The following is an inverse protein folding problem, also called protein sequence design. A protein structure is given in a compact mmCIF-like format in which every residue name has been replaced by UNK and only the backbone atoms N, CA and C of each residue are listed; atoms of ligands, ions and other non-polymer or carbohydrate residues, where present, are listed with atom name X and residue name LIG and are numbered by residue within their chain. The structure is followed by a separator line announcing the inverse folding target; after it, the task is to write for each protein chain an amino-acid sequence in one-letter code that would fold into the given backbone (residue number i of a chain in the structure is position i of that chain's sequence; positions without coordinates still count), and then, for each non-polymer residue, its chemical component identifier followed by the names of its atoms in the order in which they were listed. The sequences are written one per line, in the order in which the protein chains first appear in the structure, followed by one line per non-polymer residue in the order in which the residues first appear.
data_IF_248795659782
#
_entry.id   IF_248795659782
#
_cell.length_a   1.000
_cell.length_b   1.000
_cell.length_c   1.000
_cell.angle_alpha   90.00
_cell.angle_beta   90.00
_cell.angle_gamma   90.00
#
_symmetry.space_group_name_H-M   'P 1'
#
loop_
_entity.id
_entity.type
_entity.pdbx_description
1 polymer ?
#
# COMPACT_ATOMS: atom_id res chain seq x y z
N UNK A 1 26.04 7.28 9.90
CA UNK A 1 25.98 7.64 8.83
C UNK A 1 26.39 8.89 8.00
N UNK A 2 27.05 9.22 6.84
CA UNK A 2 27.59 10.42 6.15
C UNK A 2 26.13 10.76 6.04
N UNK A 3 26.02 12.53 5.87
CA UNK A 3 24.57 12.92 5.39
C UNK A 3 24.17 12.84 4.17
N UNK A 4 25.17 12.23 3.16
CA UNK A 4 25.00 11.45 2.03
C UNK A 4 23.93 10.52 1.98
N UNK A 5 24.52 9.42 2.70
CA UNK A 5 23.52 8.16 2.71
C UNK A 5 22.58 8.26 3.37
N UNK A 6 22.32 8.74 4.73
CA UNK A 6 21.03 9.29 5.08
C UNK A 6 19.93 10.24 4.17
N UNK A 7 20.34 11.08 3.42
CA UNK A 7 19.69 11.61 2.30
C UNK A 7 18.83 11.04 1.31
N UNK A 8 19.76 9.59 0.58
CA UNK A 8 20.14 8.95 0.02
C UNK A 8 18.65 7.99 0.57
N UNK A 9 18.87 7.43 1.64
CA UNK A 9 18.08 6.57 2.20
C UNK A 9 16.70 6.92 2.29
N UNK A 10 16.38 8.42 2.70
CA UNK A 10 15.17 9.18 2.94
C UNK A 10 14.12 9.72 1.45
N UNK A 11 15.13 9.83 0.62
CA UNK A 11 14.96 9.93 -0.52
C UNK A 11 14.32 8.35 -1.65
N UNK A 12 14.66 7.45 -1.37
CA UNK A 12 14.74 5.94 -2.08
C UNK A 12 13.35 5.07 -1.40
N UNK A 13 12.68 5.03 -1.93
CA UNK A 13 11.78 4.46 -0.99
C UNK A 13 11.57 3.13 -0.80
N UNK A 14 12.74 2.14 -1.70
CA UNK A 14 12.87 0.65 -1.51
C UNK A 14 14.09 0.64 -0.10
N UNK A 15 15.01 1.63 -0.53
CA UNK A 15 16.14 1.60 0.76
C UNK A 15 15.54 1.91 1.71
N UNK A 16 14.40 3.00 2.27
CA UNK A 16 14.14 2.97 3.49
C UNK A 16 12.97 1.90 4.04
N UNK A 17 11.88 1.16 3.13
CA UNK A 17 11.38 0.08 3.80
C UNK A 17 12.39 -0.70 4.43
N UNK A 18 13.29 -1.34 3.27
CA UNK A 18 14.26 -2.11 3.90
C UNK A 18 15.11 -2.41 4.69
N UNK A 19 15.57 -1.13 5.07
CA UNK A 19 16.28 -0.72 6.15
C UNK A 19 15.46 -0.22 7.59
N UNK A 20 14.80 0.20 7.03
CA UNK A 20 14.05 1.08 8.62
C UNK A 20 12.72 0.09 9.24
N UNK A 21 12.01 -0.74 8.22
CA UNK A 21 10.94 -1.19 8.87
C UNK A 21 10.95 -2.60 9.06
N UNK A 22 10.24 -3.74 10.10
CA UNK A 22 9.81 -4.36 9.90
C UNK A 22 8.63 -5.08 9.87
N UNK A 23 8.65 -6.35 9.54
CA UNK A 23 7.46 -6.72 9.13
C UNK A 23 7.00 -8.33 9.79
N UNK A 24 5.82 -8.69 10.85
CA UNK A 24 6.00 -9.92 11.47
C UNK A 24 5.32 -10.84 9.97
N UNK A 25 6.18 -11.79 9.76
CA UNK A 25 6.10 -12.89 8.47
C UNK A 25 5.17 -13.97 8.88
N UNK A 26 5.01 -14.81 7.77
CA UNK A 26 3.73 -16.28 8.23
C UNK A 26 4.10 -17.05 9.25
N UNK A 27 5.62 -16.86 9.59
CA UNK A 27 5.77 -17.73 10.71
C UNK A 27 5.55 -17.07 12.35
N UNK A 28 5.27 -16.00 12.25
CA UNK A 28 5.04 -15.37 13.28
C UNK A 28 6.29 -14.33 13.63
N UNK A 29 7.34 -14.26 13.12
CA UNK A 29 8.81 -13.58 13.37
C UNK A 29 8.53 -12.35 12.79
N UNK A 30 9.33 -11.16 14.27
CA UNK A 30 9.68 -10.29 13.19
C UNK A 30 11.02 -10.24 12.80
N UNK A 31 10.75 -9.79 11.04
CA UNK A 31 11.86 -9.83 9.89
C UNK A 31 12.21 -9.15 9.96
N UNK A 32 13.43 -8.44 9.18
CA UNK A 32 13.65 -7.03 8.13
C UNK A 32 12.42 -6.96 7.09
N UNK A 33 11.56 -5.82 6.50
CA UNK A 33 11.15 -5.68 5.29
C UNK A 33 11.66 -5.78 4.00
N UNK A 34 11.71 -6.84 3.63
CA UNK A 34 12.35 -7.11 2.47
C UNK A 34 11.25 -7.60 1.22
N UNK A 35 11.60 -6.45 0.07
CA UNK A 35 10.25 -6.63 -1.09
C UNK A 35 10.53 -7.83 -1.65
N UNK A 36 9.02 -8.38 -2.04
CA UNK A 36 8.93 -9.51 -3.04
C UNK A 36 8.82 -9.06 -4.66
N UNK A 37 9.03 -9.71 -5.40
CA UNK A 37 8.76 -9.34 -6.98
C UNK A 37 7.81 -9.24 -7.16
N UNK A 38 6.71 -9.09 -6.83
CA UNK A 38 5.32 -8.51 -6.81
C UNK A 38 5.58 -6.85 -6.18
N UNK A 39 5.82 -6.68 -5.06
CA UNK A 39 6.03 -5.60 -4.89
C UNK A 39 7.44 -4.70 -5.63
N UNK A 40 8.72 -5.41 -5.96
CA UNK A 40 9.25 -4.54 -6.85
C UNK A 40 8.88 -4.43 -8.05
N UNK A 41 7.69 -4.73 -8.74
CA UNK A 41 7.00 -4.11 -9.93
C UNK A 41 6.29 -2.80 -9.61
N UNK A 42 5.87 -3.00 -8.25
CA UNK A 42 5.01 -1.47 -7.79
C UNK A 42 5.52 -0.27 -7.72
N UNK A 43 6.77 -0.86 -6.90
CA UNK A 43 8.14 0.01 -6.34
C UNK A 43 8.80 1.16 -7.70
N UNK A 44 8.85 -0.11 -8.49
CA UNK A 44 9.25 0.98 -10.06
C UNK A 44 8.59 1.62 -10.77
N UNK A 45 7.20 0.82 -10.82
CA UNK A 45 6.01 2.30 -11.02
C UNK A 45 6.40 3.32 -10.32
N UNK A 46 5.81 3.45 -9.29
CA UNK A 46 5.92 4.82 -8.06
C UNK A 46 6.93 5.55 -8.84
N UNK A 47 8.21 4.93 -8.83
CA UNK A 47 9.78 5.23 -8.50
C UNK A 47 9.32 6.72 -10.15
N UNK A 48 8.63 5.93 -11.32
CA UNK A 48 8.83 6.40 -12.16
C UNK A 48 8.47 7.25 -12.69
N UNK A 49 6.61 7.06 -11.53
CA UNK A 49 5.98 8.57 -11.69
C UNK A 49 6.11 9.64 -10.84
N UNK A 50 7.04 9.42 -9.42
CA UNK A 50 8.07 10.43 -8.68
C UNK A 50 9.20 10.91 -9.00
N UNK A 51 10.13 10.46 -10.14
CA UNK A 51 10.96 10.77 -11.04
C UNK A 51 10.16 12.19 -11.63
N UNK A 52 9.11 11.57 -12.42
CA UNK A 52 8.48 12.68 -13.76
C UNK A 52 7.47 13.67 -12.89
N UNK A 53 7.65 13.87 -11.38
CA UNK A 53 6.58 14.74 -10.22
C UNK A 53 5.09 14.16 -10.81
N UNK A 54 4.96 13.51 -11.40
CA UNK A 54 3.62 13.36 -11.47
C UNK A 54 2.66 12.29 -10.01
N UNK A 55 1.44 12.84 -9.99
CA UNK A 55 1.12 11.66 -8.68
C UNK A 55 0.91 11.15 -9.00
N UNK A 56 1.06 9.86 -7.92
CA UNK A 56 1.01 8.34 -8.19
C UNK A 56 -0.45 8.32 -8.07
N UNK A 57 -1.27 7.23 -9.15
CA UNK A 57 -2.66 6.73 -9.11
C UNK A 57 -2.13 5.27 -9.56
N UNK A 58 -2.86 4.52 -9.09
CA UNK A 58 -2.41 3.55 -9.22
C UNK A 58 -3.27 2.70 -8.96
N UNK A 59 -4.31 1.49 -9.80
CA UNK A 59 -5.02 0.43 -9.73
C UNK A 59 -4.61 -0.58 -9.63
N UNK A 60 -4.57 -1.91 -8.93
CA UNK A 60 -3.96 -3.26 -8.72
C UNK A 60 -4.98 -4.32 -8.72
N UNK A 61 -4.60 -5.07 -9.79
CA UNK A 61 -5.33 -6.53 -9.72
C UNK A 61 -4.60 -7.42 -9.32
N UNK A 62 -4.75 -8.20 -8.18
CA UNK A 62 -3.58 -8.85 -7.62
C UNK A 62 -4.47 -10.25 -7.40
N UNK A 63 -3.70 -11.33 -7.64
CA UNK A 63 -3.81 -13.02 -6.42
C UNK A 63 -3.66 -12.71 -4.66
N UNK A 64 -4.16 -13.50 -4.04
CA UNK A 64 -4.25 -13.48 -2.50
C UNK A 64 -2.85 -13.22 -2.02
N UNK A 65 -2.82 -13.02 -0.84
CA UNK A 65 -1.63 -12.64 0.09
C UNK A 65 -0.49 -12.96 -1.01
N UNK A 66 0.05 -11.77 -1.55
CA UNK A 66 0.93 -11.26 -2.56
C UNK A 66 1.17 -10.10 -2.18
N UNK A 67 1.23 -9.76 -0.44
CA UNK A 67 2.16 -8.78 0.20
C UNK A 67 1.66 -7.03 -0.30
N UNK A 68 0.81 -7.06 -1.49
CA UNK A 68 0.76 -5.66 -1.72
C UNK A 68 -0.13 -4.65 -0.83
N UNK A 69 -0.87 -5.08 0.22
CA UNK A 69 -1.28 -4.37 0.59
C UNK A 69 0.19 -4.11 2.16
N UNK A 70 0.92 -4.87 2.59
CA UNK A 70 2.12 -4.24 3.28
C UNK A 70 2.96 -3.83 2.47
N UNK A 71 3.32 -3.95 1.19
CA UNK A 71 4.23 -2.72 0.71
C UNK A 71 3.49 -1.32 0.32
N UNK A 72 2.12 -1.12 0.16
CA UNK A 72 1.82 -0.25 0.27
C UNK A 72 1.60 1.27 1.45
N UNK A 73 1.37 -0.06 2.65
CA UNK A 73 1.49 0.76 3.93
C UNK A 73 2.89 0.92 4.12
N UNK A 74 3.93 0.39 3.98
CA UNK A 74 5.25 1.08 3.75
C UNK A 74 5.42 1.86 3.21
N UNK A 75 4.94 2.22 2.38
CA UNK A 75 5.28 3.01 1.32
C UNK A 75 4.42 4.74 2.11
N UNK A 76 3.33 4.82 1.89
CA UNK A 76 2.66 5.75 2.92
C UNK A 76 3.21 5.95 4.36
N UNK A 77 3.43 5.01 5.02
CA UNK A 77 4.26 4.94 6.27
C UNK A 77 5.19 6.08 6.43
N UNK A 78 6.37 5.30 5.16
CA UNK A 78 7.55 6.55 4.89
C UNK A 78 6.95 7.62 4.52
N UNK A 79 6.49 8.04 3.63
CA UNK A 79 5.98 9.24 3.05
C UNK A 79 5.76 10.08 3.89
N UNK A 80 4.55 9.52 4.95
CA UNK A 80 4.25 10.31 6.31
C UNK A 80 4.84 10.51 7.16
N UNK A 81 6.22 9.95 7.57
CA UNK A 81 7.19 9.71 8.84
C UNK A 81 8.50 10.75 8.28
N UNK A 82 8.39 10.85 6.81
CA UNK A 82 9.55 12.03 6.35
C UNK A 82 9.33 13.17 6.08
N UNK A 83 8.54 13.43 6.01
CA UNK A 83 7.47 14.95 5.66
C UNK A 83 6.87 15.90 6.65
N UNK A 84 6.40 16.73 6.21
CA UNK A 84 5.82 17.78 7.23
C UNK A 84 4.53 17.63 6.66
N UNK A 85 3.68 17.62 7.64
CA UNK A 85 2.01 18.74 7.22
C UNK A 85 1.30 17.12 6.28
N UNK A 86 1.43 16.22 6.18
CA UNK A 86 1.07 15.23 5.81
C UNK A 86 -0.42 14.36 6.08
N UNK A 87 -1.24 14.58 5.13
CA UNK A 87 -2.27 13.74 5.88
C UNK A 87 -2.91 12.21 4.80
N UNK A 88 -2.74 10.80 5.75
CA UNK A 88 -2.65 9.92 5.24
C UNK A 88 -3.58 8.84 5.53
N UNK A 89 -4.50 8.55 4.73
CA UNK A 89 -5.64 7.70 4.90
C UNK A 89 -6.03 6.56 4.64
N UNK A 90 -5.99 5.51 5.79
CA UNK A 90 -6.24 3.72 4.95
C UNK A 90 -7.64 3.63 4.84
N UNK A 91 -8.27 2.84 4.07
CA UNK A 91 -9.46 2.28 3.77
C UNK A 91 -10.03 0.96 3.40
N UNK A 92 -10.02 0.37 4.50
CA UNK A 92 -10.33 -1.26 4.04
C UNK A 92 -11.63 -1.48 4.07
N UNK A 93 -12.31 -2.91 3.54
CA UNK A 93 -13.53 -3.21 3.02
C UNK A 93 -14.33 -3.52 4.66
N UNK A 94 -13.05 -4.08 5.72
CA UNK A 94 -13.78 -4.57 7.20
C UNK A 94 -12.94 -3.90 7.84
N UNK A 95 -13.96 -3.98 9.26
CA UNK A 95 -12.72 -3.44 10.69
C UNK A 95 -11.96 -4.57 11.14
N UNK A 96 -11.88 -5.53 10.69
CA UNK A 96 -11.01 -6.36 10.78
C UNK A 96 -9.79 -6.09 9.99
N UNK A 97 -9.92 -6.23 8.54
CA UNK A 97 -9.08 -5.89 7.97
C UNK A 97 -8.32 -4.10 8.01
N UNK A 98 -9.20 -3.59 9.07
CA UNK A 98 -8.64 -2.21 8.71
C UNK A 98 -7.51 -2.16 10.33
N UNK A 99 -7.84 -2.92 11.52
CA UNK A 99 -6.94 -3.30 12.51
C UNK A 99 -5.88 -3.56 11.90
N UNK A 100 -5.60 -4.48 11.07
CA UNK A 100 -4.73 -5.54 10.39
C UNK A 100 -3.70 -4.32 9.77
N UNK A 101 -4.16 -3.90 9.23
CA UNK A 101 -3.36 -2.51 8.50
C UNK A 101 -2.66 -1.46 9.56
N UNK A 102 -3.46 -0.95 10.39
CA UNK A 102 -3.14 -0.42 11.54
C UNK A 102 -2.12 -1.29 12.55
N UNK A 103 -2.09 -2.47 12.58
CA UNK A 103 -0.80 -3.21 13.53
C UNK A 103 0.46 -3.14 12.70
N UNK A 104 0.00 -3.21 11.27
CA UNK A 104 1.56 -3.19 10.41
C UNK A 104 2.05 -1.77 10.49
N UNK A 105 1.44 -0.44 10.87
CA UNK A 105 1.83 1.00 10.96
C UNK A 105 2.44 0.87 12.20
N UNK A 106 1.76 0.07 13.45
CA UNK A 106 2.32 0.06 14.90
C UNK A 106 3.47 -0.62 15.12
N UNK A 107 3.65 -1.91 14.22
CA UNK A 107 5.07 -2.36 13.91
C UNK A 107 6.16 -1.79 13.41
N UNK A 108 5.86 -0.96 12.39
CA UNK A 108 6.47 -0.40 11.67
C UNK A 108 7.02 1.01 12.44
N UNK A 109 6.58 1.52 13.37
CA UNK A 109 7.00 2.95 13.86
C UNK A 109 7.31 2.20 15.62
N UNK A 110 7.38 0.95 15.66
CA UNK A 110 8.10 0.62 17.27
C UNK A 110 9.63 0.21 17.01
N UNK A 111 9.51 -0.36 15.69
CA UNK A 111 10.57 -1.13 15.42
C UNK A 111 11.31 -0.24 14.12
N UNK A 112 11.38 0.58 13.98
CA UNK A 112 12.09 1.55 13.28
C UNK A 112 13.14 2.64 14.22
N UNK A 113 14.21 2.38 13.28
CA UNK A 113 15.85 3.29 13.66
C UNK A 113 15.44 4.57 14.45
N UNK A 114 16.15 4.87 15.75
CA UNK A 114 15.45 6.04 16.15
C UNK A 114 16.19 7.31 15.36
N UNK A 115 17.21 6.65 15.00
CA UNK A 115 17.81 8.32 13.61
C UNK A 115 16.75 9.13 12.82
N UNK A 116 15.69 7.81 12.78
CA UNK A 116 14.67 8.32 11.70
C UNK A 116 13.64 8.23 11.88
N UNK A 117 13.51 8.04 13.51
CA UNK A 117 11.86 8.07 13.87
C UNK A 117 11.58 9.79 14.31
N UNK A 118 10.03 9.96 13.78
CA UNK A 118 9.59 11.11 14.27
C UNK A 118 9.13 11.04 15.68
N UNK A 119 8.70 12.09 16.47
CA UNK A 119 7.83 12.50 17.42
C UNK A 119 6.54 11.81 17.21
N UNK A 120 6.10 11.42 18.35
CA UNK A 120 4.68 10.49 18.29
C UNK A 120 3.82 11.46 19.42
N UNK A 121 2.55 11.83 19.04
CA UNK A 121 1.91 12.72 20.14
C UNK A 121 0.53 12.12 20.17
N UNK A 122 0.07 11.30 19.19
CA UNK A 122 -1.17 10.23 18.91
C UNK A 122 -1.22 9.03 18.87
N UNK A 123 -1.08 7.97 19.35
CA UNK A 123 -1.06 6.33 19.28
C UNK A 123 -2.47 5.58 18.96
N UNK A 124 -3.61 5.69 18.76
CA UNK A 124 -4.79 5.40 19.32
C UNK A 124 -5.61 4.17 18.33
N UNK A 125 -6.46 4.15 18.01
CA UNK A 125 -7.38 2.77 17.45
C UNK A 125 -7.09 2.79 15.90
N UNK A 126 -7.48 4.06 15.42
CA UNK A 126 -7.43 4.78 14.16
C UNK A 126 -6.65 5.79 13.60
N UNK A 127 -5.93 6.11 14.18
CA UNK A 127 -4.85 7.42 14.09
C UNK A 127 -3.51 7.46 14.36
N UNK A 128 -2.60 7.78 14.46
CA UNK A 128 -1.24 7.84 14.32
C UNK A 128 -0.89 9.30 14.23
N UNK A 129 -0.04 10.24 15.10
CA UNK A 129 0.14 11.28 14.96
C UNK A 129 1.62 11.56 15.12
N UNK A 130 1.84 12.42 14.23
CA UNK A 130 3.91 12.87 14.26
C UNK A 130 3.72 13.99 14.80
N UNK A 131 3.47 14.34 16.17
CA UNK A 131 3.75 16.02 16.21
C UNK A 131 4.82 15.95 17.74
N UNK A 132 5.16 17.21 18.08
CA UNK A 132 5.96 17.23 19.68
C UNK A 132 4.61 16.60 20.17
N UNK A 133 4.99 15.78 21.43
CA UNK A 133 4.08 15.68 22.37
C UNK A 133 4.05 16.65 23.84
N UNK A 134 4.64 17.40 24.11
CA UNK A 134 4.74 18.14 24.89
C UNK A 134 3.45 19.08 25.04
N UNK A 135 3.39 19.10 26.64
CA UNK A 135 1.79 20.12 27.02
C UNK A 135 2.68 21.71 26.68
N UNK A 136 4.07 21.86 27.06
CA UNK A 136 4.67 23.31 27.18
C UNK A 136 4.53 23.90 25.12
N UNK A 137 3.16 25.06 25.05
CA UNK A 137 3.23 25.90 24.11
C UNK A 137 4.13 26.45 23.56
N UNK A 138 5.35 26.65 24.46
CA UNK A 138 6.68 27.23 23.70
C UNK A 138 7.77 26.45 23.27
N UNK A 139 7.62 24.85 23.77
CA UNK A 139 8.29 23.44 23.11
C UNK A 139 7.89 23.25 22.15
N UNK A 140 6.44 23.31 21.69
CA UNK A 140 5.54 22.75 20.63
C UNK A 140 5.92 24.23 19.70
N UNK A 141 5.98 25.11 19.64
CA UNK A 141 6.41 26.49 18.98
C UNK A 141 7.82 26.19 18.08
N UNK A 142 8.86 26.04 19.08
CA UNK A 142 10.35 25.92 18.96
C UNK A 142 10.32 24.51 18.27
N UNK A 143 9.68 23.74 18.20
CA UNK A 143 10.06 21.88 17.65
C UNK A 143 8.35 21.59 17.68
N UNK A 144 7.66 21.87 16.28
CA UNK A 144 5.97 21.56 16.07
C UNK A 144 6.18 19.75 15.97
N UNK A 145 7.60 18.96 15.49
CA UNK A 145 6.95 17.93 14.85
C UNK A 145 6.84 17.82 13.43
N UNK A 146 6.45 16.99 12.84
CA UNK A 146 5.91 16.56 11.39
C UNK A 146 4.74 17.25 11.34
N UNK A 147 3.98 17.34 12.14
CA UNK A 147 2.38 17.38 12.32
C UNK A 147 1.96 16.90 11.14
N UNK A 148 2.45 15.57 11.12
CA UNK A 148 1.71 14.94 9.89
C UNK A 148 0.88 13.56 10.39
N UNK A 149 0.03 12.76 9.90
CA UNK A 149 -0.66 11.77 10.52
C UNK A 149 -1.09 10.71 9.22
N UNK A 150 -1.32 9.41 9.93
CA UNK A 150 -2.42 8.67 9.22
C UNK A 150 -3.73 8.53 9.91
N UNK A 151 -4.59 7.98 9.30
CA UNK A 151 -6.07 7.60 9.86
C UNK A 151 -6.34 6.26 9.29
N UNK A 152 -6.81 5.37 9.86
CA UNK A 152 -7.38 4.29 9.05
C UNK A 152 -9.03 4.55 9.42
N UNK A 153 -9.72 3.79 8.56
CA UNK A 153 -11.14 3.42 8.78
C UNK A 153 -11.93 2.74 7.80
N UNK A 154 -12.85 2.41 7.81
CA UNK A 154 -13.89 0.93 6.93
C UNK A 154 -14.60 2.14 5.94
N UNK A 155 -14.27 1.40 4.82
CA UNK A 155 -15.27 1.70 3.83
C UNK A 155 -17.02 1.54 4.04
N UNK A 156 -17.81 0.91 4.93
CA UNK A 156 -18.94 0.81 5.17
C UNK A 156 -19.71 2.11 6.09
N UNK A 157 -18.72 3.23 6.05
CA UNK A 157 -19.12 4.79 6.46
C UNK A 157 -19.02 5.70 5.19
N UNK A 158 -20.07 6.11 4.79
CA UNK A 158 -20.35 6.39 3.58
C UNK A 158 -19.62 8.09 3.53
N UNK A 159 -19.67 8.72 4.51
CA UNK A 159 -19.28 10.20 5.30
C UNK A 159 -17.21 10.25 5.37
N UNK A 160 -17.21 8.78 5.01
CA UNK A 160 -15.38 8.61 5.69
C UNK A 160 -14.48 10.05 4.62
N UNK A 161 -13.71 10.53 5.58
CA UNK A 161 -12.56 11.18 4.53
C UNK A 161 -12.97 12.16 4.19
N UNK A 162 -14.44 12.88 3.92
CA UNK A 162 -14.44 13.97 3.18
C UNK A 162 -14.38 15.41 3.95
N UNK A 163 -13.39 15.55 5.05
CA UNK A 163 -13.50 16.65 6.39
C UNK A 163 -12.03 17.37 5.71
N UNK A 164 -10.94 16.57 5.15
CA UNK A 164 -9.41 17.07 5.54
C UNK A 164 -9.03 16.83 4.33
N UNK A 165 -7.98 17.59 3.67
CA UNK A 165 -7.25 17.35 2.74
C UNK A 165 -6.04 16.01 3.08
N UNK A 166 -6.56 14.92 2.22
CA UNK A 166 -5.79 13.84 2.10
C UNK A 166 -4.57 13.85 1.10
N UNK A 167 -3.28 13.19 1.54
CA UNK A 167 -2.31 13.28 0.36
C UNK A 167 -1.65 12.11 0.13
N UNK A 168 -2.27 10.90 0.88
CA UNK A 168 -1.61 9.65 0.12
C UNK A 168 -3.05 8.87 0.81
N UNK A 169 -3.95 8.14 0.07
CA UNK A 169 -4.48 7.00 0.45
C UNK A 169 -4.68 5.73 -0.23
N UNK A 170 -4.67 4.67 0.49
CA UNK A 170 -4.81 3.48 0.35
C UNK A 170 -5.87 2.59 0.25
N UNK A 171 -6.71 2.63 -0.41
CA UNK A 171 -8.02 1.60 -0.44
C UNK A 171 -8.02 0.21 -1.13
N UNK A 172 -8.19 -0.46 -0.03
CA UNK A 172 -7.51 -1.81 0.35
C UNK A 172 -9.09 -2.79 -0.31
N UNK A 173 -8.78 -3.74 -0.82
CA UNK A 173 -9.82 -4.99 -1.29
C UNK A 173 -10.91 -4.13 -1.43
N UNK A 174 -11.03 -2.82 -2.67
CA UNK A 174 -12.08 -1.91 -3.24
C UNK A 174 -13.04 -2.32 -4.08
N UNK A 175 -12.83 -3.74 -4.53
CA UNK A 175 -13.98 -4.89 -5.61
C UNK A 175 -15.12 -5.28 -4.42
N UNK A 176 -14.54 -5.18 -3.02
CA UNK A 176 -15.78 -5.80 -1.85
C UNK A 176 -16.73 -4.60 -1.10
N UNK A 177 -16.45 -3.42 -2.02
CA UNK A 177 -17.26 -2.29 -1.23
C UNK A 177 -18.69 -2.25 -2.00
N UNK A 178 -19.05 -2.20 -0.97
CA UNK A 178 -20.49 -1.62 -0.80
C UNK A 178 -21.28 -0.78 -2.17
N UNK A 179 -20.46 0.39 -1.53
CA UNK A 179 -20.51 1.96 -2.03
C UNK A 179 -19.51 2.53 -2.32
N UNK A 180 -18.40 1.55 -2.67
CA UNK A 180 -17.17 1.90 -3.46
C UNK A 180 -17.58 3.65 -4.62
N UNK A 181 -18.69 3.99 -5.45
CA UNK A 181 -18.42 4.94 -6.08
C UNK A 181 -18.88 6.01 -5.50
N UNK A 182 -19.89 5.99 -4.71
CA UNK A 182 -20.17 7.16 -3.80
C UNK A 182 -19.04 7.63 -3.20
N UNK A 183 -18.16 6.68 -2.45
CA UNK A 183 -17.24 7.03 -1.02
C UNK A 183 -15.84 7.32 -1.70
N UNK A 184 -15.71 6.46 -3.11
CA UNK A 184 -13.91 7.05 -3.98
C UNK A 184 -14.40 8.55 -4.74
N UNK A 185 -16.14 9.13 -5.17
CA UNK A 185 -16.26 10.13 -5.60
C UNK A 185 -16.02 11.64 -4.45
N UNK A 186 -16.37 11.22 -3.36
CA UNK A 186 -16.26 12.22 -2.19
C UNK A 186 -14.60 12.23 -1.67
N UNK A 187 -14.03 10.78 -2.02
CA UNK A 187 -12.52 10.69 -1.17
C UNK A 187 -11.84 11.63 -2.42
N UNK A 188 -11.71 11.32 -3.84
CA UNK A 188 -11.13 12.13 -4.73
C UNK A 188 -11.36 13.39 -4.63
N UNK A 189 -11.91 13.85 -4.57
CA UNK A 189 -12.07 15.72 -4.27
C UNK A 189 -11.57 16.06 -3.21
N UNK A 190 -10.80 15.03 -2.02
CA UNK A 190 -9.88 15.52 -0.96
C UNK A 190 -8.65 15.53 -0.95
N UNK A 191 -7.94 14.72 -2.12
CA UNK A 191 -6.95 14.63 -2.65
C UNK A 191 -6.29 15.67 -3.63
N UNK A 192 -5.54 16.56 -3.27
CA UNK A 192 -4.98 17.32 -4.89
C UNK A 192 -4.22 16.67 -5.79
N UNK A 193 -4.50 16.70 -7.39
CA UNK A 193 -3.88 16.22 -8.26
C UNK A 193 -2.24 16.99 -8.84
N UNK A 194 -1.68 16.86 -7.93
CA UNK A 194 -0.37 17.17 -7.59
C UNK A 194 0.64 16.11 -7.31
N UNK A 195 2.09 16.17 -8.14
CA UNK A 195 3.40 15.47 -7.48
C UNK A 195 3.40 15.01 -5.87
N UNK A 196 3.62 14.50 -5.61
CA UNK A 196 4.12 13.96 -4.04
C UNK A 196 2.48 14.06 -3.40
N UNK A 197 1.61 13.34 -3.90
CA UNK A 197 0.42 12.97 -3.75
C UNK A 197 0.10 11.19 -4.40
N UNK A 198 -0.68 10.57 -3.56
CA UNK A 198 -0.85 8.99 -3.99
C UNK A 198 -2.13 8.51 -3.46
N UNK A 199 -2.71 7.70 -4.81
CA UNK A 199 -3.70 6.71 -4.57
C UNK A 199 -3.88 5.55 -4.78
N UNK A 200 -3.71 4.76 -3.76
CA UNK A 200 -3.46 3.22 -4.28
C UNK A 200 -4.71 2.35 -4.29
N UNK A 201 -5.46 1.99 -5.33
CA UNK A 201 -6.80 0.99 -4.96
C UNK A 201 -5.87 0.12 -5.17
N UNK A 202 -6.41 -1.27 -4.76
CA UNK A 202 -6.08 -2.57 -4.48
C UNK A 202 -6.60 -3.28 -4.48
N UNK A 203 -7.01 -4.21 -4.99
CA UNK A 203 -8.49 -5.69 -4.42
C UNK A 203 -7.89 -6.76 -5.45
N UNK A 204 -8.20 -8.22 -5.28
CA UNK A 204 -8.46 -9.22 -5.69
C UNK A 204 -9.67 -8.79 -6.47
N UNK A 205 -9.72 -9.64 -7.63
CA UNK A 205 -11.16 -10.36 -8.45
C UNK A 205 -11.79 -10.45 -7.54
N UNK A 206 -13.09 -9.93 -8.39
CA UNK A 206 -14.23 -10.51 -7.34
C UNK A 206 -15.90 -10.21 -8.72
N UNK A 207 -15.73 -10.61 -9.62
CA UNK A 207 -16.33 -11.13 -10.63
C UNK A 207 -16.35 -9.66 -11.68
N UNK A 208 -17.18 -9.93 -12.61
CA UNK A 208 -17.31 -8.78 -13.21
C UNK A 208 -18.06 -8.13 -13.29
N UNK A 209 -18.29 -6.67 -13.21
CA UNK A 209 -18.89 -5.34 -12.60
C UNK A 209 -18.46 -5.21 -11.66
N UNK A 210 -19.30 -3.56 -11.10
CA UNK A 210 -18.93 -2.81 -9.94
C UNK A 210 -17.57 -1.73 -10.43
N UNK A 211 -17.37 -0.91 -8.91
CA UNK A 211 -16.72 -0.07 -9.27
C UNK A 211 -15.03 -0.12 -9.98
N UNK A 212 -14.65 -1.01 -8.90
CA UNK A 212 -13.20 -1.36 -9.01
C UNK A 212 -12.78 -2.04 -10.50
N UNK A 213 -14.06 -2.83 -11.56
CA UNK A 213 -13.74 -3.62 -12.30
C UNK A 213 -13.96 -2.39 -13.72
N UNK A 214 -14.89 -1.27 -13.58
CA UNK A 214 -14.94 -0.35 -14.32
C UNK A 214 -13.85 0.76 -14.21
N UNK A 215 -13.57 1.05 -13.05
CA UNK A 215 -12.19 1.59 -13.35
C UNK A 215 -10.90 0.93 -13.71
N UNK A 216 -10.62 -0.65 -13.73
CA UNK A 216 -10.04 -1.21 -13.88
C UNK A 216 -9.69 -0.87 -15.60
N UNK A 217 -11.24 -1.43 -16.39
CA UNK A 217 -11.48 -1.42 -17.56
C UNK A 217 -10.70 0.19 -18.20
N UNK A 218 -11.14 0.95 -17.65
CA UNK A 218 -10.44 2.22 -18.10
C UNK A 218 -9.46 3.01 -17.86
N UNK A 219 -9.02 2.13 -17.01
CA UNK A 219 -7.24 2.08 -16.62
C UNK A 219 -6.75 1.50 -17.93
N UNK A 220 -6.71 0.26 -18.30
CA UNK A 220 -6.42 -0.37 -19.35
C UNK A 220 -6.55 0.49 -20.76
N UNK A 221 -7.92 1.08 -20.98
CA UNK A 221 -7.86 1.93 -22.29
C UNK A 221 -7.42 2.96 -22.20
N UNK A 222 -6.86 3.85 -20.96
CA UNK A 222 -5.92 4.86 -20.87
C UNK A 222 -7.29 6.11 -20.86
N UNK A 223 -8.72 5.85 -19.87
CA UNK A 223 -9.51 6.80 -20.11
C UNK A 223 -9.73 7.22 -19.00
N UNK A 224 -8.61 6.88 -18.14
CA UNK A 224 -8.58 7.66 -16.43
C UNK A 224 -7.18 7.80 -16.07
N UNK A 225 -7.34 8.36 -14.75
CA UNK A 225 -5.56 8.41 -14.09
C UNK A 225 -4.66 7.60 -13.68
N UNK A 226 -5.52 6.77 -14.00
CA UNK A 226 -4.94 5.43 -12.96
C UNK A 226 -3.58 4.30 -13.89
N UNK A 227 -2.51 4.43 -13.27
CA UNK A 227 -2.04 2.99 -14.19
C UNK A 227 -1.94 1.49 -13.82
N UNK A 228 -2.78 1.12 -14.70
CA UNK A 228 -2.87 -0.32 -14.10
C UNK A 228 -1.82 -1.17 -13.78
N UNK A 229 -2.10 -2.15 -12.98
CA UNK A 229 -0.84 -2.81 -12.75
C UNK A 229 -1.54 -4.23 -12.19
N UNK A 230 -1.25 -5.18 -13.09
CA UNK A 230 -1.45 -6.81 -13.24
C UNK A 230 -0.50 -7.65 -12.61
N UNK A 231 -1.02 -8.25 -11.11
CA UNK A 231 -0.18 -9.33 -10.60
C UNK A 231 -0.77 -10.88 -10.52
N UNK A 232 -0.08 -11.55 -11.34
CA UNK A 232 -0.69 -12.98 -11.28
C UNK A 232 0.05 -13.42 -10.14
N UNK A 233 -0.65 -14.70 -10.05
CA UNK A 233 -0.11 -15.39 -8.76
C UNK A 233 1.10 -16.08 -8.90
N UNK A 234 1.25 -16.56 -10.10
CA UNK A 234 2.74 -17.22 -10.46
C UNK A 234 4.30 -16.36 -10.30
N UNK A 235 3.97 -15.01 -10.43
CA UNK A 235 5.06 -13.97 -9.99
C UNK A 235 5.85 -14.19 -8.38
N UNK A 236 4.75 -15.10 -7.83
CA UNK A 236 5.58 -15.09 -6.37
C UNK A 236 5.70 -16.54 -6.20
N UNK A 237 7.29 -16.88 -5.96
CA UNK A 237 7.84 -17.73 -6.04
C UNK A 237 7.27 -18.86 -5.59
N UNK A 238 6.67 -18.26 -4.02
CA UNK A 238 5.36 -19.41 -2.95
C UNK A 238 4.59 -20.26 -3.66
N UNK A 239 4.27 -19.89 -4.81
CA UNK A 239 2.89 -20.50 -5.44
C UNK A 239 3.51 -21.59 -6.56
N UNK A 240 4.46 -21.19 -6.70
CA UNK A 240 5.31 -22.55 -7.37
C UNK A 240 5.50 -23.80 -6.74
N UNK A 241 4.95 -24.96 -7.23
CA UNK A 241 5.72 -26.36 -6.46
C UNK A 241 6.67 -26.64 -7.09
N UNK A 242 7.54 -26.81 -6.78
CA UNK A 242 8.85 -27.51 -6.95
C UNK A 242 8.79 -28.57 -7.15
N UNK A 243 8.88 -29.33 -8.59
CA UNK A 243 8.65 -30.58 -9.21
C UNK A 243 10.08 -31.94 -8.47
N UNK A 244 9.86 -32.60 -7.66
CA UNK A 244 10.51 -33.51 -7.04
C UNK A 244 11.57 -34.05 -8.19
N UNK A 245 11.10 -34.53 -9.48
CA UNK A 245 11.87 -34.62 -10.51
C UNK A 245 10.92 -34.43 -11.95
N UNK A 246 11.78 -34.52 -13.03
CA UNK A 246 11.72 -34.88 -14.31
C UNK A 246 10.54 -35.52 -14.79
N UNK A 247 10.16 -36.28 -14.30
CA UNK A 247 9.04 -37.37 -14.60
C UNK A 247 7.65 -36.65 -14.31
N UNK A 248 7.23 -36.53 -12.84
CA UNK A 248 6.76 -35.48 -12.14
C UNK A 248 6.26 -34.52 -13.55
N UNK A 249 6.93 -33.79 -13.24
CA UNK A 249 6.79 -32.43 -14.88
C UNK A 249 6.49 -32.64 -16.20
N UNK A 250 6.61 -34.24 -16.41
CA UNK A 250 6.03 -34.29 -17.89
C UNK A 250 5.19 -35.05 -17.44
N UNK A 251 4.55 -35.64 -16.29
CA UNK A 251 3.26 -36.24 -15.98
C UNK A 251 2.23 -35.19 -15.62
N UNK A 252 2.47 -33.89 -14.88
CA UNK A 252 1.48 -33.08 -15.05
C UNK A 252 1.41 -32.03 -15.90
N UNK A 253 2.23 -31.60 -16.89
CA UNK A 253 2.48 -31.78 -18.69
C UNK A 253 1.27 -32.50 -19.28
N UNK A 254 1.35 -33.48 -19.43
CA UNK A 254 0.64 -34.45 -20.08
C UNK A 254 -0.95 -34.40 -19.93
N UNK A 255 -1.18 -34.20 -18.33
CA UNK A 255 -2.44 -34.07 -17.83
C UNK A 255 -3.51 -32.59 -18.38
N UNK A 256 -2.46 -31.44 -18.36
CA UNK A 256 -2.88 -29.74 -18.58
C UNK A 256 -3.44 -30.18 -20.29
N UNK A 257 -2.28 -31.00 -21.13
CA UNK A 257 -2.65 -31.37 -22.64
C UNK A 257 -3.78 -32.20 -22.79
N UNK A 258 -4.33 -33.32 -21.95
CA UNK A 258 -5.57 -33.93 -22.06
C UNK A 258 -6.31 -33.26 -21.87
N UNK A 259 -6.72 -32.15 -20.92
CA UNK A 259 -8.20 -31.56 -20.70
C UNK A 259 -8.21 -30.52 -21.81
N UNK A 260 -7.06 -29.94 -21.86
CA UNK A 260 -7.27 -28.99 -23.57
C UNK A 260 -8.30 -30.05 -24.55
N UNK A 261 -7.65 -31.11 -24.79
CA UNK A 261 -8.11 -31.83 -26.14
C UNK A 261 -9.68 -32.38 -25.53
N UNK A 262 -10.00 -32.45 -24.31
CA UNK A 262 -11.53 -32.54 -24.17
C UNK A 262 -12.23 -31.65 -24.32
N UNK A 263 -11.87 -29.98 -24.36
CA UNK A 263 -13.04 -29.63 -24.28
C UNK A 263 -13.37 -28.59 -25.43
N UNK A 264 -12.44 -28.56 -26.20
CA UNK A 264 -12.23 -28.87 -27.98
C UNK A 264 -12.97 -29.93 -28.79
N UNK A 265 -13.09 -30.99 -28.80
CA UNK A 265 -13.39 -32.07 -29.30
C UNK A 265 -14.92 -32.31 -29.16
#
# INVERSE_FOLDING_TARGET
MSNNALKRLMTDNRLYIENCLKIINKEGQLVPFKLNAGQIIVDNVIKELEAKNKPVRLIILKARQMGISTYTEGYIFKKTVTQTYKSSSIIAHLDEASQNLYNMYKTFYENMPDVVKPMKKIMNSDMLQFSNPSMNEEEVKRNPGLNSKVTIKTAKNSKTGRSQTIHYLHASEVAFWEDAKTLMTGLMQTIPNKGNTAVILESTANGIGGYFYDMWEKAMKGENAFTPIFLPWFIDPEYKIEFENEEERKGRNNIHRRKRVNEHG
#
